data_IF_073640255634
#
_entry.id   IF_073640255634
#
_cell.length_a   1.000
_cell.length_b   1.000
_cell.length_c   1.000
_cell.angle_alpha   90.00
_cell.angle_beta   90.00
_cell.angle_gamma   90.00
#
_symmetry.space_group_name_H-M   'P 1'
#
loop_
_entity.id
_entity.type
_entity.pdbx_description
1 polymer ?
#
# COMPACT_ATOMS: atom_id res chain seq x y z
N UNK A 1 -0.15 8.10 -1.13
CA UNK A 1 -0.67 6.34 -2.05
C UNK A 1 -1.55 6.43 -3.19
N UNK A 2 -1.37 5.52 -3.94
CA UNK A 2 -2.43 5.48 -5.39
C UNK A 2 -2.81 3.74 -5.19
N UNK A 3 -3.98 3.41 -5.55
CA UNK A 3 -4.22 2.13 -5.71
C UNK A 3 -4.80 2.03 -7.15
N UNK A 4 -4.25 1.25 -7.98
CA UNK A 4 -4.12 0.43 -8.88
C UNK A 4 -5.26 -1.04 -8.99
N UNK A 5 -6.40 -1.26 -10.27
CA UNK A 5 -6.47 -2.47 -10.20
C UNK A 5 -5.95 -2.60 -11.47
N UNK A 6 -5.26 -4.36 -11.82
CA UNK A 6 -4.74 -4.62 -13.41
C UNK A 6 -4.63 -5.95 -13.13
N UNK A 7 -5.16 -6.60 -13.83
CA UNK A 7 -5.85 -7.81 -15.02
C UNK A 7 -6.24 -8.69 -13.33
N UNK A 8 -7.35 -7.93 -12.45
CA UNK A 8 -7.85 -8.37 -11.78
C UNK A 8 -6.98 -8.78 -10.24
N UNK A 9 -5.88 -7.71 -10.22
CA UNK A 9 -4.99 -7.63 -8.87
C UNK A 9 -4.96 -6.53 -8.33
N UNK A 10 -4.71 -5.87 -7.21
CA UNK A 10 -4.49 -5.35 -7.14
C UNK A 10 -3.61 -4.55 -6.31
N UNK A 11 -2.80 -3.40 -6.21
CA UNK A 11 -1.91 -2.91 -6.18
C UNK A 11 -1.44 -1.35 -5.63
N UNK A 12 -0.75 -1.26 -4.45
CA UNK A 12 -0.67 -0.19 -3.80
C UNK A 12 0.59 0.36 -4.34
N UNK A 13 1.02 1.91 -4.38
CA UNK A 13 2.11 2.61 -4.31
C UNK A 13 1.96 4.25 -3.62
N UNK A 14 3.43 4.12 -3.17
CA UNK A 14 3.68 5.63 -2.22
C UNK A 14 4.17 6.35 -3.61
N UNK A 15 3.47 7.70 -3.31
CA UNK A 15 3.65 8.64 -4.32
C UNK A 15 4.32 9.94 -3.86
N UNK A 16 5.36 9.70 -2.72
CA UNK A 16 5.95 10.99 -2.40
C UNK A 16 5.18 11.04 -0.68
N UNK A 17 4.92 10.26 -0.03
CA UNK A 17 3.97 10.68 1.36
C UNK A 17 4.97 11.17 2.73
N UNK A 18 4.56 12.23 3.07
CA UNK A 18 5.37 12.55 4.10
C UNK A 18 5.87 11.71 5.38
N UNK A 19 4.75 10.71 5.51
CA UNK A 19 4.83 9.47 6.32
C UNK A 19 5.33 8.19 5.97
N UNK A 20 5.34 8.26 4.17
CA UNK A 20 5.05 7.00 3.88
C UNK A 20 3.69 5.98 3.97
N UNK A 21 4.04 4.97 2.80
CA UNK A 21 2.88 3.99 2.88
C UNK A 21 3.74 2.62 3.60
N UNK A 22 3.02 1.78 3.99
CA UNK A 22 4.04 0.28 4.65
C UNK A 22 2.56 -0.50 4.68
N UNK A 23 3.02 -1.76 3.87
CA UNK A 23 1.99 -3.07 3.87
C UNK A 23 3.18 -4.20 4.85
N UNK A 24 1.85 -4.55 5.37
CA UNK A 24 2.77 -5.96 6.73
C UNK A 24 3.95 -4.90 7.52
N UNK A 25 3.85 -3.93 8.01
CA UNK A 25 4.85 -3.47 8.46
C UNK A 25 5.72 -2.72 7.96
N UNK A 26 5.90 -3.23 6.41
CA UNK A 26 7.34 -2.65 5.75
C UNK A 26 7.22 -1.67 5.26
N UNK A 27 7.73 -0.64 4.87
CA UNK A 27 7.36 0.76 4.08
C UNK A 27 7.66 0.60 2.94
N UNK A 28 7.18 1.05 1.81
CA UNK A 28 7.27 0.68 0.17
C UNK A 28 8.45 1.92 0.02
N UNK A 29 8.77 1.78 -1.05
CA UNK A 29 10.06 2.53 -1.47
C UNK A 29 9.56 3.71 -2.35
N UNK A 30 9.95 4.65 -2.78
CA UNK A 30 9.54 5.88 -3.71
C UNK A 30 8.75 5.37 -5.05
N UNK A 31 8.15 5.17 -5.29
CA UNK A 31 7.11 4.97 -6.68
C UNK A 31 7.61 3.27 -6.56
N UNK A 32 7.64 2.48 -5.67
CA UNK A 32 7.25 1.12 -5.81
C UNK A 32 5.82 0.34 -6.15
N UNK A 33 5.37 -0.23 -6.77
CA UNK A 33 4.55 -0.81 -6.88
C UNK A 33 4.55 -2.44 -6.29
N UNK A 34 3.58 -2.43 -5.55
CA UNK A 34 3.61 -3.84 -4.32
C UNK A 34 1.75 -3.94 -4.83
N UNK A 35 1.83 -5.42 -4.73
CA UNK A 35 0.68 -6.12 -4.79
C UNK A 35 0.51 -5.99 -3.33
N UNK A 36 -1.15 -5.88 -3.15
CA UNK A 36 -1.92 -6.21 -1.98
C UNK A 36 -2.69 -7.20 -2.20
N UNK A 37 -3.40 -8.26 -1.30
CA UNK A 37 -4.14 -9.53 -1.09
C UNK A 37 -4.83 -9.29 0.35
N UNK A 38 -6.46 -10.09 -0.14
CA UNK A 38 -6.86 -9.66 1.30
C UNK A 38 -6.31 -10.23 2.78
N UNK A 39 -6.43 -9.69 3.55
CA UNK A 39 -5.50 -10.05 4.76
C UNK A 39 -4.55 -8.82 4.83
N UNK A 40 -4.18 -8.74 3.60
CA UNK A 40 -3.05 -7.86 4.08
C UNK A 40 -3.44 -5.96 4.92
N UNK A 41 -2.16 -5.54 5.71
CA UNK A 41 -2.24 -4.75 6.84
C UNK A 41 -1.83 -3.48 5.91
N UNK A 42 -2.36 -2.02 5.37
CA UNK A 42 -1.74 -1.05 5.10
C UNK A 42 -1.63 0.40 6.32
N UNK A 43 -0.72 0.29 6.07
CA UNK A 43 -0.53 1.43 7.37
C UNK A 43 -0.33 2.81 6.32
N UNK A 44 -1.29 4.04 6.13
CA UNK A 44 -1.23 5.20 5.90
C UNK A 44 -1.15 6.17 6.93
N UNK A 45 0.26 6.88 7.10
CA UNK A 45 0.75 7.51 8.64
C UNK A 45 0.06 6.70 9.96
N UNK A 46 -0.55 7.29 10.87
CA UNK A 46 -0.60 7.06 11.81
C UNK A 46 -2.10 5.85 12.17
N UNK A 47 -2.76 5.49 10.59
CA UNK A 47 -3.96 4.86 10.18
C UNK A 47 -3.66 3.35 9.41
N UNK A 48 -4.19 2.23 10.38
CA UNK A 48 -4.08 0.60 9.95
C UNK A 48 -5.22 0.23 9.21
N UNK A 49 -5.43 0.19 7.72
CA UNK A 49 -6.53 -0.30 6.89
C UNK A 49 -6.19 -2.07 6.78
N UNK A 50 -7.18 -2.95 6.78
CA UNK A 50 -7.03 -3.94 6.90
C UNK A 50 -7.87 -4.40 5.13
N UNK A 51 -6.97 -5.22 4.40
CA UNK A 51 -7.60 -5.56 2.62
C UNK A 51 -8.73 -6.74 2.98
N UNK A 52 -10.21 -6.63 2.84
CA UNK A 52 -10.82 -7.99 2.97
C UNK A 52 -11.96 -7.61 1.53
#
# INVERSE_FOLDING_TARGET
CKITKVNNKFFIQDMGSLNGTYVNSIRLKENQKVQIKRGDIIKLSNINFIVK
#
